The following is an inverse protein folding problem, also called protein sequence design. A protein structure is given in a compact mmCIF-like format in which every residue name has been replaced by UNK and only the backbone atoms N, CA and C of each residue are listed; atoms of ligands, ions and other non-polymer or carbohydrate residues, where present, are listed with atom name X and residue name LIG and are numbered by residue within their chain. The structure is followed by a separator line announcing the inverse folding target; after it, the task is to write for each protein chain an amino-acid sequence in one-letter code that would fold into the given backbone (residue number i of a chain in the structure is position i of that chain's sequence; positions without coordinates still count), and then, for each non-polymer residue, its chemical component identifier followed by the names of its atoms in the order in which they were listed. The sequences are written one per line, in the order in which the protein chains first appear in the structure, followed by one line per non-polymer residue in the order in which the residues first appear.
data_IF_135147543470
#
_entry.id   IF_135147543470
#
_cell.length_a   1.000
_cell.length_b   1.000
_cell.length_c   1.000
_cell.angle_alpha   90.00
_cell.angle_beta   90.00
_cell.angle_gamma   90.00
#
_symmetry.space_group_name_H-M   'P 1'
#
loop_
_entity.id
_entity.type
_entity.pdbx_description
1 polymer ?
#
# COMPACT_ATOMS: atom_id res chain seq x y z
N UNK A 1 -17.29 -14.35 -5.36
CA UNK A 1 -16.01 -14.88 -6.53
C UNK A 1 -14.35 -15.19 -5.39
N UNK A 2 -14.10 -16.18 -5.88
CA UNK A 2 -12.82 -16.53 -5.15
C UNK A 2 -11.70 -15.88 -5.74
N UNK A 3 -10.61 -15.53 -5.33
CA UNK A 3 -9.20 -14.51 -5.18
C UNK A 3 -8.65 -15.25 -6.26
N UNK A 4 -7.86 -15.03 -6.66
CA UNK A 4 -6.75 -15.38 -7.40
C UNK A 4 -5.58 -15.53 -6.72
N UNK A 5 -5.51 -14.13 -5.94
CA UNK A 5 -4.28 -14.23 -4.97
C UNK A 5 -4.66 -14.29 -3.60
N UNK A 6 -4.34 -15.03 -3.07
CA UNK A 6 -4.73 -14.51 -1.53
C UNK A 6 -3.40 -14.16 -0.35
N UNK A 7 -3.69 -12.71 -0.03
CA UNK A 7 -2.62 -12.66 0.78
C UNK A 7 -2.92 -12.54 1.88
N UNK A 8 -1.99 -13.27 2.83
CA UNK A 8 -2.26 -13.97 4.02
C UNK A 8 -1.25 -13.08 5.07
N UNK A 9 -1.66 -12.25 6.14
CA UNK A 9 -0.80 -11.58 7.22
C UNK A 9 -0.84 -12.76 7.92
N UNK A 10 0.50 -13.17 8.35
CA UNK A 10 0.61 -14.15 9.48
C UNK A 10 1.27 -13.12 10.99
N UNK A 11 1.95 -12.37 10.19
CA UNK A 11 2.01 -11.39 11.39
C UNK A 11 2.34 -9.54 10.19
N UNK A 12 1.55 -8.87 10.72
CA UNK A 12 1.24 -7.26 10.13
C UNK A 12 1.29 -6.64 11.26
N UNK A 13 2.37 -5.25 11.69
CA UNK A 13 2.82 -4.31 12.07
C UNK A 13 3.13 -3.34 11.51
N UNK A 14 2.33 -2.30 11.74
CA UNK A 14 2.97 -0.82 11.16
C UNK A 14 2.13 0.14 11.75
N UNK A 15 3.11 0.94 12.36
CA UNK A 15 2.68 2.25 13.44
C UNK A 15 3.96 3.33 13.23
N UNK A 16 3.47 4.13 13.62
CA UNK A 16 4.40 5.23 13.94
C UNK A 16 4.79 4.99 15.34
N UNK A 17 6.27 5.38 15.53
CA UNK A 17 7.19 5.57 17.20
C UNK A 17 6.09 7.03 17.99
N UNK A 18 6.01 5.82 19.19
CA UNK A 18 5.17 6.81 20.31
C UNK A 18 3.71 6.98 19.80
N UNK A 19 3.04 6.38 18.44
CA UNK A 19 1.49 6.21 18.19
C UNK A 19 0.67 6.13 19.58
N UNK A 20 0.31 7.68 19.82
CA UNK A 20 -0.65 8.04 20.68
C UNK A 20 -1.58 6.76 20.78
N UNK A 21 -2.44 6.06 21.79
CA UNK A 21 -2.99 5.08 22.02
C UNK A 21 -4.81 5.50 21.71
N UNK A 22 -5.33 6.51 21.38
CA UNK A 22 -6.24 6.80 20.58
C UNK A 22 -6.53 6.94 18.75
N UNK A 23 -5.02 7.06 18.36
CA UNK A 23 -4.98 6.84 17.10
C UNK A 23 -4.37 5.19 16.50
N UNK A 24 -4.28 4.46 17.80
CA UNK A 24 -3.84 3.35 17.41
C UNK A 24 -5.50 2.76 17.18
N UNK A 25 -6.63 2.94 18.60
CA UNK A 25 -7.66 2.60 18.22
C UNK A 25 -8.57 2.68 17.13
N UNK A 26 -8.62 4.61 16.51
CA UNK A 26 -9.38 5.27 15.48
C UNK A 26 -8.72 4.00 14.16
N UNK A 27 -7.16 4.07 14.29
CA UNK A 27 -6.83 2.77 13.20
C UNK A 27 -7.35 1.57 13.13
N UNK A 28 -7.40 0.56 14.21
CA UNK A 28 -8.57 -0.43 14.07
C UNK A 28 -10.42 -0.83 13.95
N UNK A 29 -10.66 0.37 14.35
CA UNK A 29 -12.23 0.80 13.83
C UNK A 29 -12.14 0.97 12.40
N UNK A 30 -11.16 1.95 11.48
CA UNK A 30 -11.09 2.41 10.73
C UNK A 30 -10.99 0.56 9.70
N UNK A 31 -10.37 0.01 9.83
CA UNK A 31 -9.72 -1.45 9.33
C UNK A 31 -11.18 -2.21 9.35
N UNK A 32 -12.02 -2.00 10.66
CA UNK A 32 -13.59 -3.17 10.94
C UNK A 32 -14.31 -2.43 9.81
N UNK A 33 -14.36 -1.41 9.99
CA UNK A 33 -15.31 -1.01 9.10
C UNK A 33 -15.24 -1.08 7.27
N UNK A 34 -13.51 -0.89 7.47
CA UNK A 34 -13.51 -1.39 5.69
C UNK A 34 -13.87 -2.71 5.59
N UNK A 35 -13.35 -3.61 6.06
CA UNK A 35 -13.53 -5.05 5.99
C UNK A 35 -15.33 -5.35 5.91
N UNK A 36 -16.38 -5.18 6.91
CA UNK A 36 -17.77 -4.71 7.30
C UNK A 36 -18.45 -4.51 5.90
N UNK A 37 -17.75 -3.13 5.64
CA UNK A 37 -18.33 -2.85 4.34
C UNK A 37 -17.86 -3.59 2.61
N UNK A 38 -16.77 -4.41 3.08
CA UNK A 38 -15.97 -4.72 1.74
C UNK A 38 -15.47 -3.64 0.79
N UNK A 39 -14.68 -2.56 1.24
CA UNK A 39 -14.91 -1.33 1.10
C UNK A 39 -13.45 -1.35 -0.29
N UNK A 40 -14.13 -0.84 -1.35
CA UNK A 40 -13.31 -0.19 -2.25
C UNK A 40 -11.94 0.75 -1.85
N UNK A 41 -11.12 0.67 -3.17
CA UNK A 41 -9.77 1.68 -2.21
C UNK A 41 -10.35 3.46 -2.06
N UNK A 42 -10.99 3.82 -2.70
CA UNK A 42 -11.77 4.87 -2.70
C UNK A 42 -12.43 4.97 -1.54
N UNK A 43 -13.60 4.58 -1.26
CA UNK A 43 -14.36 3.98 0.18
C UNK A 43 -13.57 3.87 1.41
N UNK A 44 -12.33 2.95 1.25
CA UNK A 44 -11.46 3.20 2.29
C UNK A 44 -10.51 4.66 2.86
N UNK A 45 -10.26 5.11 2.05
CA UNK A 45 -9.04 6.37 2.23
C UNK A 45 -10.48 7.35 3.01
N UNK A 46 -11.84 7.36 2.28
CA UNK A 46 -13.02 8.15 3.06
C UNK A 46 -12.82 7.98 4.45
N UNK A 47 -13.44 6.36 4.47
CA UNK A 47 -13.97 6.23 5.97
C UNK A 47 -12.51 6.34 7.26
N UNK A 48 -11.57 6.14 6.62
CA UNK A 48 -10.28 6.62 7.30
C UNK A 48 -9.91 8.39 7.59
N UNK A 49 -10.25 9.21 6.52
CA UNK A 49 -10.31 10.53 6.38
C UNK A 49 -11.37 11.17 7.62
N UNK A 50 -12.14 10.04 7.79
CA UNK A 50 -13.60 10.54 8.41
C UNK A 50 -13.66 10.26 10.21
N UNK A 51 -12.57 8.84 10.02
CA UNK A 51 -12.73 8.33 11.44
C UNK A 51 -11.22 8.58 11.85
N UNK A 52 -10.27 9.01 11.68
CA UNK A 52 -8.81 9.60 12.16
C UNK A 52 -8.53 10.99 11.93
N UNK A 53 -8.03 11.52 13.24
CA UNK A 53 -7.20 12.68 13.60
C UNK A 53 -7.24 13.12 12.20
N UNK A 54 -5.73 12.47 11.81
CA UNK A 54 -4.84 12.43 10.29
C UNK A 54 -4.48 11.42 9.92
N UNK A 55 -4.61 11.46 8.56
CA UNK A 55 -3.23 10.36 8.31
C UNK A 55 -2.06 10.68 6.83
N UNK A 56 -1.13 10.29 6.44
CA UNK A 56 -0.11 10.59 6.13
C UNK A 56 -0.04 10.02 5.16
N UNK A 57 0.36 10.41 4.05
CA UNK A 57 0.82 9.78 2.68
C UNK A 57 1.67 8.86 2.99
N UNK A 58 2.44 8.38 3.92
CA UNK A 58 2.72 7.23 4.46
C UNK A 58 2.42 5.93 4.46
N UNK A 59 1.21 5.97 4.96
CA UNK A 59 0.61 5.40 6.04
C UNK A 59 -0.61 4.60 4.74
N UNK A 60 -0.97 5.51 4.03
CA UNK A 60 -2.15 5.04 3.19
C UNK A 60 -1.89 3.94 2.50
N UNK A 61 -0.85 3.59 2.05
CA UNK A 61 0.15 2.41 1.54
C UNK A 61 0.04 0.67 1.97
N UNK A 62 0.70 1.34 3.91
CA UNK A 62 0.37 -0.12 4.47
C UNK A 62 -0.46 0.10 5.22
N UNK A 63 -1.48 1.08 5.99
CA UNK A 63 -2.60 0.35 6.79
C UNK A 63 -4.05 0.05 5.70
N UNK A 64 -3.97 0.57 4.50
CA UNK A 64 -4.95 0.24 3.82
C UNK A 64 -4.76 -0.22 2.48
N UNK A 65 -3.53 -0.66 2.11
CA UNK A 65 -3.20 -1.02 1.00
C UNK A 65 -3.61 -0.12 -0.49
N UNK A 66 -3.48 1.28 -0.35
CA UNK A 66 -3.93 2.05 -1.13
C UNK A 66 -2.60 2.27 -2.22
N UNK A 67 -2.91 1.43 -3.17
CA UNK A 67 -1.69 1.58 -4.31
C UNK A 67 -1.87 2.70 -5.22
N UNK A 68 -3.08 3.71 -5.37
CA UNK A 68 -2.90 4.72 -6.07
C UNK A 68 -3.50 5.94 -4.95
N UNK A 69 -2.62 5.98 -3.93
CA UNK A 69 -3.46 6.97 -2.97
C UNK A 69 -3.30 8.67 -3.59
N UNK A 70 -2.15 9.08 -4.36
CA UNK A 70 -2.31 10.23 -4.70
C UNK A 70 -3.52 10.37 -5.62
N UNK A 71 -3.33 9.67 -6.55
CA UNK A 71 -4.79 10.56 -7.26
C UNK A 71 -6.14 9.67 -6.36
N UNK A 72 -6.37 9.05 -5.39
CA UNK A 72 -6.98 9.24 -4.41
C UNK A 72 -7.19 10.12 -3.69
N UNK A 73 -6.69 10.77 -3.48
CA UNK A 73 -6.36 12.23 -2.48
C UNK A 73 -6.96 13.23 -3.66
N UNK A 74 -6.36 13.31 -4.91
CA UNK A 74 -6.99 14.24 -5.36
C UNK A 74 -8.30 14.36 -5.71
N UNK A 75 -9.08 12.80 -6.01
CA UNK A 75 -10.03 12.82 -6.13
C UNK A 75 -11.18 13.54 -4.81
N UNK A 76 -10.71 12.93 -3.61
CA UNK A 76 -11.71 13.70 -2.47
C UNK A 76 -11.66 15.01 -2.43
N UNK A 77 -10.11 15.95 -2.66
CA UNK A 77 -10.15 17.49 -2.68
C UNK A 77 -11.18 18.06 -3.89
N UNK A 78 -11.61 17.65 -5.04
CA UNK A 78 -12.72 17.67 -5.93
C UNK A 78 -13.85 18.00 -5.20
N UNK A 79 -14.15 17.12 -4.09
CA UNK A 79 -15.26 16.83 -3.49
C UNK A 79 -15.50 17.53 -2.18
N UNK A 80 -14.62 17.49 -1.43
CA UNK A 80 -14.44 18.10 0.17
C UNK A 80 -13.22 18.87 0.33
N UNK A 81 -13.15 19.80 1.34
CA UNK A 81 -12.02 20.29 1.97
C UNK A 81 -11.43 19.71 2.65
N UNK A 82 -10.07 19.44 2.09
CA UNK A 82 -8.73 18.51 3.12
C UNK A 82 -7.61 19.81 3.37
N UNK A 83 -7.53 19.62 4.57
CA UNK A 83 -6.14 20.02 5.00
C UNK A 83 -5.68 19.08 4.57
N UNK A 84 -3.86 19.84 4.24
CA UNK A 84 -2.74 19.07 4.26
C UNK A 84 -1.55 20.56 4.88
N UNK A 85 -0.62 19.53 5.27
CA UNK A 85 0.90 19.99 5.61
C UNK A 85 1.57 19.05 5.26
N UNK A 86 3.02 19.80 4.93
CA UNK A 86 4.19 18.46 4.31
C UNK A 86 4.86 18.54 5.57
N UNK A 87 5.54 17.58 5.68
CA UNK A 87 6.16 16.28 7.29
C UNK A 87 7.23 15.38 6.37
N UNK A 88 7.96 15.00 7.41
CA UNK A 88 9.21 14.42 6.87
C UNK A 88 9.15 13.16 7.34
N UNK A 89 9.20 11.78 7.06
CA UNK A 89 9.15 10.74 7.05
C UNK A 89 10.59 10.03 6.96
N UNK A 90 10.75 9.24 8.07
CA UNK A 90 12.08 8.47 8.55
C UNK A 90 13.09 9.33 8.67
N UNK A 91 12.81 10.74 8.48
CA UNK A 91 14.12 11.75 8.63
C UNK A 91 14.58 12.15 7.19
N UNK A 92 14.07 11.53 5.97
CA UNK A 92 14.45 11.69 4.73
C UNK A 92 13.55 12.06 3.56
N UNK A 93 12.20 11.33 4.04
CA UNK A 93 10.92 11.50 2.89
C UNK A 93 10.58 12.88 2.94
N UNK A 94 10.44 12.82 2.50
CA UNK A 94 9.31 13.72 2.23
C UNK A 94 7.46 13.35 1.58
N UNK A 95 6.66 14.52 2.27
CA UNK A 95 5.07 14.15 2.10
C UNK A 95 3.91 14.85 2.93
N UNK A 96 3.38 13.95 3.38
CA UNK A 96 1.93 15.04 3.70
C UNK A 96 1.24 14.37 4.74
N UNK A 97 0.65 15.09 5.39
CA UNK A 97 -0.30 14.85 6.86
C UNK A 97 -1.67 15.48 5.76
N UNK A 98 -2.52 14.82 6.20
CA UNK A 98 -4.45 14.83 5.78
C UNK A 98 -5.22 14.82 6.67
N UNK A 99 -6.14 15.92 6.58
CA UNK A 99 -7.34 15.90 8.13
C UNK A 99 -8.29 16.50 7.09
N UNK A 100 -9.73 16.16 7.67
CA UNK A 100 -10.87 16.75 7.38
C UNK A 100 -10.92 18.04 8.54
N UNK A 101 -10.08 17.95 9.64
CA UNK A 101 -9.95 19.14 10.29
C UNK A 101 -9.60 20.14 9.79
N UNK A 102 -9.91 21.70 10.16
CA UNK A 102 -9.12 22.61 8.95
C UNK A 102 -8.23 23.59 10.10
N UNK A 103 -8.11 22.74 11.34
CA UNK A 103 -6.54 23.09 12.01
C UNK A 103 -6.11 21.74 12.13
N UNK A 104 -4.62 21.74 11.82
CA UNK A 104 -3.28 20.38 12.10
C UNK A 104 -2.22 21.05 12.23
N UNK A 105 -2.47 22.26 13.34
CA UNK A 105 -1.02 22.90 13.60
C UNK A 105 -0.35 22.29 14.82
N UNK A 106 -0.83 21.19 15.43
CA UNK A 106 -1.02 20.35 16.64
C UNK A 106 -0.70 18.98 15.90
N UNK A 107 -0.84 18.46 14.68
CA UNK A 107 -0.17 17.30 14.25
C UNK A 107 1.66 16.99 14.07
N UNK A 108 1.93 16.60 14.78
CA UNK A 108 3.57 16.48 14.10
C UNK A 108 4.07 16.92 12.74
N UNK A 109 5.29 17.54 12.95
CA UNK A 109 5.63 17.55 11.62
C UNK A 109 6.90 16.71 10.80
N UNK A 110 7.06 15.62 12.24
CA UNK A 110 7.48 14.54 11.63
C UNK A 110 7.77 13.51 11.99
N UNK A 111 7.89 11.98 11.48
CA UNK A 111 7.24 10.73 12.03
C UNK A 111 8.21 9.43 11.79
N UNK A 112 8.50 8.72 12.86
CA UNK A 112 9.09 7.82 12.48
C UNK A 112 8.07 6.36 12.29
N UNK A 113 8.54 5.77 11.43
CA UNK A 113 7.73 4.39 11.31
C UNK A 113 8.67 3.64 11.04
N UNK A 114 7.79 1.77 11.50
CA UNK A 114 8.12 0.86 11.67
C UNK A 114 7.14 -0.04 11.07
N UNK A 115 7.84 -0.58 9.54
CA UNK A 115 6.76 -1.99 9.39
C UNK A 115 7.30 -3.01 9.55
N UNK A 116 6.67 -4.02 10.03
CA UNK A 116 7.28 -5.70 10.46
C UNK A 116 6.32 -6.45 9.93
N UNK A 117 5.86 -7.51 8.87
CA UNK A 117 5.15 -8.12 8.38
C UNK A 117 5.68 -9.38 7.80
N UNK A 118 4.93 -10.36 8.22
CA UNK A 118 5.05 -12.06 7.54
C UNK A 118 3.52 -12.08 6.59
N UNK A 119 4.05 -12.03 5.22
CA UNK A 119 3.08 -12.35 4.47
C UNK A 119 3.54 -13.55 3.50
N UNK A 120 2.21 -14.50 3.31
CA UNK A 120 2.12 -15.87 2.56
C UNK A 120 1.32 -14.96 0.95
N UNK A 121 1.61 -15.43 -0.11
CA UNK A 121 0.78 -15.30 -1.38
C UNK A 121 0.67 -16.78 -1.85
N UNK A 122 -1.04 -16.76 -1.69
CA UNK A 122 -1.07 -17.87 -2.01
C UNK A 122 -2.30 -18.25 -3.16
N UNK A 123 -2.16 -18.89 -4.17
CA UNK A 123 -2.89 -18.88 -5.26
C UNK A 123 -3.49 -20.34 -5.09
N UNK A 124 -4.16 -21.02 -6.08
CA UNK A 124 -4.88 -22.45 -6.13
C UNK A 124 -3.33 -23.32 -6.60
N UNK A 125 -2.00 -23.20 -6.41
CA UNK A 125 -1.22 -24.03 -6.80
C UNK A 125 -0.28 -23.68 -5.31
N UNK A 126 -0.99 -23.42 -4.37
CA UNK A 126 -0.21 -22.79 -2.66
C UNK A 126 0.21 -22.31 -2.88
N UNK A 127 1.28 -21.93 -1.90
CA UNK A 127 1.96 -20.92 -1.39
C UNK A 127 3.22 -20.52 -2.56
N UNK A 128 3.47 -19.24 -3.21
CA UNK A 128 3.91 -18.61 -3.87
C UNK A 128 5.00 -17.58 -3.85
N UNK A 129 5.18 -17.23 -2.29
CA UNK A 129 5.81 -15.76 -2.52
C UNK A 129 7.07 -16.00 -1.99
N UNK A 130 7.69 -17.68 -2.01
CA UNK A 130 9.27 -17.84 -1.82
C UNK A 130 10.04 -17.23 -2.89
N UNK A 131 9.83 -17.29 -4.72
CA UNK A 131 10.75 -16.11 -4.95
C UNK A 131 10.89 -14.67 -4.90
N UNK A 132 9.84 -14.14 -4.54
CA UNK A 132 9.73 -12.76 -4.08
C UNK A 132 10.40 -12.82 -3.17
N UNK A 133 10.51 -13.55 -1.85
CA UNK A 133 11.09 -13.25 -0.81
C UNK A 133 12.77 -13.42 -1.24
N UNK A 134 13.30 -14.72 -2.45
CA UNK A 134 14.51 -14.54 -2.62
C UNK A 134 14.99 -13.27 -3.26
N UNK A 135 14.32 -12.79 -4.68
CA UNK A 135 14.82 -11.87 -5.28
C UNK A 135 14.73 -10.74 -4.05
N UNK A 136 14.01 -10.28 -3.08
CA UNK A 136 14.21 -9.15 -1.72
C UNK A 136 15.51 -8.98 -1.04
N UNK A 137 16.09 -10.60 -0.80
CA UNK A 137 17.36 -10.97 0.07
C UNK A 137 18.40 -10.52 -1.10
N UNK A 138 18.73 -10.55 -2.51
CA UNK A 138 19.58 -10.50 -3.25
C UNK A 138 19.78 -9.60 -3.91
N UNK A 139 18.92 -9.22 -4.17
CA UNK A 139 18.71 -7.41 -4.83
C UNK A 139 18.48 -6.68 -3.77
N UNK A 140 19.22 -5.28 -3.70
CA UNK A 140 19.49 -4.16 -2.70
C UNK A 140 18.21 -3.10 -3.42
N UNK A 141 18.19 -3.01 -4.58
CA UNK A 141 17.66 -1.67 -5.09
C UNK A 141 15.74 -2.18 -5.37
N UNK A 142 14.79 -1.51 -5.20
CA UNK A 142 13.92 -1.43 -5.64
C UNK A 142 13.54 -1.65 -6.69
N UNK A 143 13.79 -0.93 -7.34
CA UNK A 143 13.79 -1.07 -9.17
C UNK A 143 14.36 -2.18 -10.09
N UNK A 144 15.45 -2.52 -9.46
CA UNK A 144 16.13 -4.05 -9.74
C UNK A 144 15.55 -4.85 -9.19
N UNK A 145 15.04 -4.79 -7.93
CA UNK A 145 13.89 -6.13 -7.72
C UNK A 145 12.51 -6.39 -8.33
N UNK A 146 12.55 -5.41 -8.65
CA UNK A 146 11.33 -5.18 -9.97
C UNK A 146 11.35 -6.07 -11.10
N UNK A 147 12.45 -5.14 -11.97
CA UNK A 147 13.24 -6.13 -13.01
C UNK A 147 13.23 -7.42 -13.40
N UNK A 148 13.87 -7.89 -11.71
CA UNK A 148 14.50 -9.11 -12.11
C UNK A 148 13.18 -9.73 -11.87
N UNK A 149 12.32 -9.53 -11.34
CA UNK A 149 11.18 -10.45 -11.17
C UNK A 149 9.88 -10.34 -13.09
N UNK A 150 10.44 -9.65 -13.26
CA UNK A 150 9.04 -9.31 -14.41
C UNK A 150 10.55 -10.45 -15.16
N UNK A 151 11.87 -9.98 -15.14
CA UNK A 151 12.67 -11.11 -16.31
C UNK A 151 12.93 -12.82 -16.05
N UNK A 152 12.20 -13.04 -14.78
CA UNK A 152 12.22 -14.28 -14.42
C UNK A 152 11.05 -14.98 -14.47
N UNK A 153 9.70 -14.27 -14.98
CA UNK A 153 8.82 -14.67 -15.32
C UNK A 153 7.56 -14.66 -14.62
N UNK A 154 8.12 -13.86 -12.98
CA UNK A 154 6.93 -13.79 -12.24
C UNK A 154 6.10 -12.88 -12.77
N UNK A 155 4.85 -12.95 -12.19
CA UNK A 155 3.62 -11.90 -12.30
C UNK A 155 3.44 -11.26 -11.23
N UNK A 156 3.58 -9.71 -11.17
CA UNK A 156 3.62 -8.84 -9.87
C UNK A 156 2.82 -7.81 -9.88
N UNK A 157 2.35 -7.78 -8.54
CA UNK A 157 0.87 -7.26 -8.30
C UNK A 157 1.63 -6.14 -7.67
N UNK A 158 1.02 -4.64 -7.38
CA UNK A 158 1.44 -3.59 -6.35
C UNK A 158 1.57 -3.86 -5.41
N UNK A 159 0.90 -4.94 -4.41
CA UNK A 159 0.93 -5.80 -3.43
C UNK A 159 2.27 -6.28 -3.39
N UNK A 160 2.83 -7.26 -3.96
CA UNK A 160 3.90 -7.93 -4.37
C UNK A 160 4.83 -7.06 -4.09
N UNK A 161 4.98 -5.87 -4.97
CA UNK A 161 5.95 -4.63 -4.61
C UNK A 161 5.96 -3.63 -3.61
N UNK A 162 5.12 -3.95 -2.74
CA UNK A 162 4.89 -3.04 -1.24
C UNK A 162 5.61 -4.02 -0.72
N UNK A 163 5.21 -5.18 -0.55
CA UNK A 163 5.76 -6.47 0.78
C UNK A 163 6.74 -6.66 0.52
N UNK A 164 7.40 -6.84 -0.50
CA UNK A 164 8.56 -7.60 -0.71
C UNK A 164 9.45 -6.37 -1.91
N UNK A 165 9.56 -5.43 -2.75
CA UNK A 165 10.31 -4.96 -3.39
C UNK A 165 10.82 -3.27 -3.15
N UNK A 166 9.69 -3.17 -2.28
CA UNK A 166 9.82 -1.67 -1.17
C UNK A 166 9.61 -1.05 -2.30
N UNK A 167 8.29 -1.25 -3.36
CA UNK A 167 7.93 -0.29 -4.25
C UNK A 167 6.21 0.03 -4.16
N UNK A 168 6.30 1.31 -3.57
CA UNK A 168 5.03 2.00 -3.09
C UNK A 168 4.09 2.24 -4.12
N UNK A 169 4.92 2.33 -5.33
CA UNK A 169 4.31 2.78 -6.37
C UNK A 169 4.80 1.84 -7.69
N UNK A 170 4.15 1.33 -7.55
CA UNK A 170 4.52 -0.09 -8.93
C UNK A 170 4.58 0.55 -10.35
N UNK A 171 3.20 0.91 -10.86
CA UNK A 171 2.96 1.19 -11.84
C UNK A 171 4.03 2.40 -11.89
N UNK A 172 4.33 3.61 -11.20
CA UNK A 172 5.42 4.02 -11.95
C UNK A 172 6.58 3.76 -12.35
N UNK A 173 6.93 2.83 -11.38
CA UNK A 173 8.20 1.86 -11.27
C UNK A 173 8.20 0.96 -12.78
N UNK A 174 6.80 0.07 -12.84
CA UNK A 174 6.64 -0.45 -14.42
C UNK A 174 6.71 0.34 -15.82
N UNK A 175 6.28 1.89 -15.27
CA UNK A 175 6.63 2.92 -16.19
C UNK A 175 7.74 3.32 -16.68
N UNK A 176 8.96 3.42 -15.86
CA UNK A 176 10.15 3.61 -15.79
C UNK A 176 10.74 2.07 -16.86
N UNK A 177 10.73 1.12 -16.61
CA UNK A 177 10.98 -0.20 -16.79
C UNK A 177 10.75 -0.19 -18.13
N UNK A 178 9.56 0.20 -19.11
CA UNK A 178 8.75 0.50 -20.24
C UNK A 178 9.15 1.08 -20.79
N UNK A 179 10.01 2.16 -20.07
CA UNK A 179 10.71 3.51 -21.29
C UNK A 179 12.13 2.83 -21.17
N UNK A 180 12.40 1.93 -20.21
CA UNK A 180 13.86 1.28 -20.82
C UNK A 180 13.70 -0.01 -21.78
N UNK A 181 12.83 0.32 -22.13
CA UNK A 181 12.39 -0.93 -23.26
C UNK A 181 11.98 -2.31 -23.00
N UNK A 182 11.77 -2.24 -21.73
CA UNK A 182 10.66 -3.72 -21.26
C UNK A 182 9.37 -3.80 -21.82
N UNK A 183 9.20 -4.60 -22.95
CA UNK A 183 7.73 -5.28 -22.38
C UNK A 183 7.03 -5.60 -21.66
N UNK A 184 6.57 -4.98 -20.96
CA UNK A 184 5.58 -5.68 -19.88
C UNK A 184 3.75 -5.33 -19.94
N UNK A 185 3.47 -6.24 -20.05
CA UNK A 185 1.80 -6.71 -20.58
C UNK A 185 0.97 -6.10 -18.78
N UNK A 186 0.32 -5.72 -18.74
CA UNK A 186 -0.80 -5.35 -17.62
C UNK A 186 -1.85 -5.95 -17.55
N UNK A 187 -2.40 -7.13 -17.21
CA UNK A 187 -3.88 -7.67 -16.94
C UNK A 187 -4.59 -6.95 -16.02
N UNK A 188 -5.78 -7.87 -14.65
CA UNK A 188 -6.08 -7.71 -13.85
C UNK A 188 -6.37 -9.15 -13.46
N UNK A 189 -5.90 -9.10 -11.87
CA UNK A 189 -6.55 -10.53 -10.98
C UNK A 189 -7.15 -9.85 -10.08
N UNK A 190 -8.24 -10.83 -9.49
CA UNK A 190 -9.23 -10.52 -7.92
C UNK A 190 -8.05 -11.15 -7.57
N UNK A 191 -7.60 -10.47 -6.33
CA UNK A 191 -6.93 -10.44 -5.06
C UNK A 191 -7.81 -9.94 -3.55
N UNK A 192 -7.69 -11.23 -2.62
CA UNK A 192 -7.70 -10.75 -1.33
C UNK A 192 -6.60 -10.66 -0.35
N UNK A 193 -7.24 -10.19 0.75
CA UNK A 193 -6.11 -10.10 1.92
C UNK A 193 -6.34 -9.65 3.40
N UNK A 194 -5.86 -10.20 4.32
CA UNK A 194 -6.19 -10.55 6.11
C UNK A 194 -6.02 -9.17 6.40
N UNK A 195 -5.26 -8.00 5.84
CA UNK A 195 -4.67 -6.59 6.35
C UNK A 195 -6.44 -5.96 6.51
N UNK A 196 -6.88 -5.89 5.57
CA UNK A 196 -7.96 -5.37 5.16
C UNK A 196 -9.12 -6.19 5.27
N UNK A 197 -8.65 -7.69 5.19
CA UNK A 197 -10.13 -8.42 5.12
C UNK A 197 -10.78 -8.26 4.06
N UNK A 198 -10.36 -7.46 3.08
CA UNK A 198 -10.99 -7.31 1.48
C UNK A 198 -10.86 -8.04 0.68
N UNK A 199 -11.21 -8.12 -0.88
CA UNK A 199 -11.59 -8.54 -2.25
C UNK A 199 -11.65 -7.83 -3.34
N UNK A 200 -10.61 -7.34 -4.15
CA UNK A 200 -10.89 -6.45 -5.53
C UNK A 200 -10.09 -6.84 -6.17
N UNK A 201 -10.38 -5.89 -7.65
CA UNK A 201 -9.37 -6.33 -8.58
C UNK A 201 -7.77 -5.46 -8.21
N UNK A 202 -7.10 -5.90 -9.01
CA UNK A 202 -5.54 -5.48 -9.21
C UNK A 202 -4.84 -5.25 -10.12
N UNK A 203 -3.94 -4.25 -10.63
CA UNK A 203 -2.78 -4.55 -12.05
C UNK A 203 -2.50 -5.76 -11.64
N UNK A 204 -1.58 -6.65 -12.92
CA UNK A 204 -0.76 -7.62 -12.40
C UNK A 204 0.14 -6.92 -13.67
N UNK A 205 1.66 -7.07 -13.37
CA UNK A 205 2.49 -7.21 -14.57
C UNK A 205 3.17 -8.16 -14.36
N UNK A 206 3.38 -8.54 -16.01
CA UNK A 206 4.29 -9.63 -16.68
C UNK A 206 5.00 -9.10 -17.60
N UNK A 207 6.10 -9.60 -17.97
CA UNK A 207 7.29 -9.56 -19.10
C UNK A 207 6.88 -10.79 -20.51
N UNK A 208 6.83 -9.48 -21.57
CA UNK A 208 6.27 -10.46 -22.85
C UNK A 208 7.61 -10.87 -23.10
#
# INVERSE_FOLDING_TARGET
MTADIHYQAEKYCFMATGEPAHLTRQWAEVLLACREQQAAPEERLRIALLSVDYVTSFELPFRLLLLRAPQLIAEVRERQKLSQKNVLFNGKRFGCVYSMKTDISSVPDEFQYHLSHRIRRITSAGSTEAPYRQIAREVKAPLKRLERALTSGLEVTALDGLFWFGCQRLAADVLRLRKAGMRIATTSKTVSDTVTGTTRGIPVYRCE
#
